data_IF_948057652370
#
_entry.id   IF_948057652370
#
_cell.length_a   1.000
_cell.length_b   1.000
_cell.length_c   1.000
_cell.angle_alpha   90.00
_cell.angle_beta   90.00
_cell.angle_gamma   90.00
#
_symmetry.space_group_name_H-M   'P 1'
#
loop_
_entity.id
_entity.type
_entity.pdbx_description
1 polymer ?
#
# COMPACT_ATOMS: atom_id res chain seq x y z
N UNK A 1 -20.90 -1.24 -11.81
CA UNK A 1 -20.30 -0.44 -12.23
C UNK A 1 -18.60 -0.83 -11.88
N UNK A 2 -17.59 -0.98 -12.85
CA UNK A 2 -16.19 -0.79 -12.51
C UNK A 2 -15.87 0.49 -11.89
N UNK A 3 -15.10 0.64 -11.05
CA UNK A 3 -13.90 1.88 -10.54
C UNK A 3 -12.89 1.51 -11.22
N UNK A 4 -11.77 2.56 -11.55
CA UNK A 4 -10.69 2.47 -11.71
C UNK A 4 -9.63 2.41 -10.48
N UNK A 5 -9.30 1.66 -10.47
CA UNK A 5 -8.36 1.25 -8.93
C UNK A 5 -7.57 2.80 -8.27
N UNK A 6 -7.50 2.56 -7.27
CA UNK A 6 -6.40 4.19 -7.14
C UNK A 6 -4.74 3.18 -6.62
N UNK A 7 -3.98 3.78 -7.01
CA UNK A 7 -2.72 3.11 -6.77
C UNK A 7 -2.11 3.95 -5.52
N UNK A 8 -1.88 3.46 -4.49
CA UNK A 8 -1.19 4.22 -3.57
C UNK A 8 0.17 4.34 -3.03
N UNK A 9 0.96 4.96 -2.99
CA UNK A 9 2.42 5.14 -2.49
C UNK A 9 2.69 5.29 -1.07
N UNK A 10 2.81 4.18 0.23
CA UNK A 10 2.73 4.95 1.18
C UNK A 10 4.73 5.59 1.74
N UNK A 11 4.96 5.22 0.83
CA UNK A 11 6.22 6.51 1.20
C UNK A 11 7.15 6.07 2.28
N UNK A 12 7.73 7.18 3.13
CA UNK A 12 8.20 6.98 4.21
C UNK A 12 7.69 5.43 5.09
N UNK A 13 8.18 4.91 5.31
CA UNK A 13 7.80 3.42 6.33
C UNK A 13 7.12 4.51 8.08
N UNK A 14 7.92 4.92 8.20
CA UNK A 14 8.03 5.57 9.65
C UNK A 14 7.08 6.60 10.05
N UNK A 15 6.59 7.43 8.73
CA UNK A 15 5.20 8.23 8.89
C UNK A 15 4.00 7.75 9.46
N UNK A 16 3.13 8.41 9.78
CA UNK A 16 2.05 7.80 10.07
C UNK A 16 0.85 7.61 9.00
N UNK A 17 0.87 7.40 7.91
CA UNK A 17 0.73 7.41 6.79
C UNK A 17 0.17 6.18 6.78
N UNK A 18 0.03 4.84 6.87
CA UNK A 18 -0.73 4.15 7.13
C UNK A 18 -1.72 4.16 8.11
N UNK A 19 -1.79 4.52 9.39
CA UNK A 19 -2.37 4.53 10.23
C UNK A 19 -3.97 5.64 9.70
N UNK A 20 -3.85 6.43 9.02
CA UNK A 20 -4.74 7.30 8.27
C UNK A 20 -5.18 6.44 7.48
N UNK A 21 -4.68 5.68 6.67
CA UNK A 21 -5.15 4.92 5.59
C UNK A 21 -5.91 3.83 6.04
N UNK A 22 -5.63 3.66 7.16
CA UNK A 22 -6.30 1.76 8.20
C UNK A 22 -8.02 2.49 8.97
N UNK A 23 -7.81 4.09 9.14
CA UNK A 23 -9.05 5.18 9.82
C UNK A 23 -9.92 5.04 8.15
N UNK A 24 -9.45 4.83 7.21
CA UNK A 24 -10.36 5.90 5.56
C UNK A 24 -10.75 4.35 5.44
N UNK A 25 -9.97 2.94 5.56
CA UNK A 25 -10.31 1.63 5.13
C UNK A 25 -11.74 1.32 5.94
N UNK A 26 -11.36 1.83 7.78
CA UNK A 26 -12.55 1.78 8.49
C UNK A 26 -14.13 2.13 8.04
N UNK A 27 -14.02 3.74 7.32
CA UNK A 27 -15.19 4.48 7.21
C UNK A 27 -15.96 3.87 6.26
N UNK A 28 -15.37 2.98 5.04
CA UNK A 28 -15.93 1.97 4.43
C UNK A 28 -17.03 2.89 2.87
N UNK A 29 -15.59 4.30 2.69
CA UNK A 29 -16.43 5.22 1.91
C UNK A 29 -16.00 5.46 0.78
N UNK A 30 -15.20 4.59 -0.12
CA UNK A 30 -13.99 4.86 -0.99
C UNK A 30 -15.05 3.70 -1.68
N UNK A 31 -15.79 3.97 -3.37
CA UNK A 31 -15.93 3.36 -3.85
C UNK A 31 -14.80 2.33 -5.12
N UNK A 32 -13.78 2.93 -5.19
CA UNK A 32 -12.11 2.42 -6.45
C UNK A 32 -11.72 1.41 -5.21
N UNK A 33 -11.25 0.61 -5.99
CA UNK A 33 -10.16 -0.54 -5.49
C UNK A 33 -9.25 0.41 -5.10
N UNK A 34 -8.66 -0.03 -3.74
CA UNK A 34 -7.37 0.63 -3.68
C UNK A 34 -6.15 -0.39 -3.80
N UNK A 35 -5.05 -0.20 -4.29
CA UNK A 35 -3.79 -0.56 -4.55
C UNK A 35 -2.55 -0.20 -3.66
N UNK A 36 -1.98 -0.55 -2.66
CA UNK A 36 -0.87 0.01 -1.46
C UNK A 36 -0.19 -0.67 -2.20
N UNK A 37 1.04 0.17 -2.30
CA UNK A 37 2.34 -0.24 -2.64
C UNK A 37 3.07 -0.33 -0.88
N UNK A 38 3.55 -0.96 0.01
CA UNK A 38 4.50 -0.81 0.94
C UNK A 38 4.79 -2.53 1.38
N UNK A 39 5.94 -2.16 2.06
CA UNK A 39 6.29 -3.49 3.25
C UNK A 39 5.30 -4.53 3.75
N UNK A 40 5.03 -5.81 3.43
CA UNK A 40 3.67 -6.48 4.07
C UNK A 40 4.10 -6.95 5.43
N UNK A 41 5.88 -7.13 5.58
CA UNK A 41 6.34 -7.10 7.56
C UNK A 41 5.69 -5.69 7.90
N UNK A 42 6.11 -4.71 7.28
CA UNK A 42 5.34 -3.34 7.98
C UNK A 42 4.34 -3.08 8.13
N UNK A 43 3.62 -3.31 7.09
CA UNK A 43 1.89 -3.48 7.10
C UNK A 43 1.67 -4.15 8.38
N UNK A 44 1.99 -5.64 8.45
CA UNK A 44 1.34 -6.56 9.47
C UNK A 44 2.00 -6.07 11.30
N UNK A 45 3.27 -5.12 10.75
CA UNK A 45 3.68 -4.75 12.17
C UNK A 45 2.77 -3.71 12.68
N UNK A 46 2.20 -2.62 11.74
CA UNK A 46 1.57 -1.62 12.47
C UNK A 46 -0.06 -1.76 12.02
N UNK A 47 -0.15 -2.62 11.75
CA UNK A 47 -1.69 -3.11 11.85
C UNK A 47 -1.79 -3.59 13.37
N UNK A 48 -0.44 -4.38 13.78
CA UNK A 48 -1.00 -5.15 15.35
C UNK A 48 -0.60 -4.15 16.44
N UNK A 49 0.02 -3.27 15.85
CA UNK A 49 0.38 -2.13 16.86
C UNK A 49 -1.33 -1.25 17.03
N UNK A 50 -1.68 -0.74 16.28
CA UNK A 50 -2.45 0.19 15.95
C UNK A 50 -3.85 -1.02 16.33
N UNK A 51 -3.88 -2.16 16.69
CA UNK A 51 -4.98 -3.09 16.70
C UNK A 51 -5.91 -3.08 15.47
N UNK A 52 -5.70 -2.86 14.31
CA UNK A 52 -6.33 -3.17 13.26
C UNK A 52 -6.25 -4.30 12.47
N UNK A 53 -7.69 -4.66 12.19
CA UNK A 53 -7.29 -6.26 11.53
C UNK A 53 -8.61 -5.99 10.39
N UNK A 54 -7.56 -6.66 9.24
CA UNK A 54 -8.04 -6.76 7.95
C UNK A 54 -7.16 -7.88 6.79
N UNK A 55 -8.10 -8.64 6.25
CA UNK A 55 -7.34 -9.13 5.38
C UNK A 55 -6.50 -8.57 3.96
N UNK A 56 -5.04 -8.70 4.30
CA UNK A 56 -4.28 -8.73 3.02
C UNK A 56 -4.17 -9.73 2.12
N UNK A 57 -4.69 -9.14 0.62
CA UNK A 57 -4.33 -9.85 -0.57
C UNK A 57 -3.29 -9.29 -0.71
N UNK A 58 -2.09 -10.21 -1.21
CA UNK A 58 -1.06 -9.96 -1.97
C UNK A 58 -1.04 -10.42 -3.42
N UNK A 59 -0.87 -9.20 -4.20
CA UNK A 59 -1.18 -9.21 -5.91
C UNK A 59 0.15 -8.94 -6.43
N UNK A 60 0.39 -9.35 -7.01
CA UNK A 60 1.63 -9.58 -7.97
C UNK A 60 1.52 -8.69 -9.37
N UNK A 61 1.94 -7.53 -8.89
CA UNK A 61 2.29 -6.46 -9.93
C UNK A 61 2.42 -6.57 -11.70
N UNK A 62 2.34 -7.91 -12.08
CA UNK A 62 2.66 -8.29 -13.28
C UNK A 62 0.99 -8.95 -14.02
N UNK A 63 0.28 -9.07 -12.73
CA UNK A 63 -0.95 -9.77 -13.03
C UNK A 63 -2.26 -9.15 -12.37
N UNK A 64 -1.87 -7.65 -12.71
CA UNK A 64 -2.99 -7.03 -11.85
C UNK A 64 -4.30 -7.31 -12.50
N UNK A 65 -4.57 -7.39 -13.85
CA UNK A 65 -5.23 -7.74 -14.57
C UNK A 65 -6.14 -8.85 -14.53
N UNK A 66 -5.66 -9.40 -13.63
CA UNK A 66 -6.14 -10.99 -13.55
C UNK A 66 -6.96 -10.99 -11.92
N UNK A 67 -6.94 -10.08 -11.06
CA UNK A 67 -7.38 -10.14 -9.95
C UNK A 67 -9.03 -8.84 -10.12
N UNK A 68 -10.11 -9.57 -9.66
CA UNK A 68 -11.25 -8.76 -8.73
C UNK A 68 -10.89 -7.88 -7.94
N UNK A 69 -10.84 -6.99 -8.01
CA UNK A 69 -9.94 -6.25 -6.77
C UNK A 69 -11.86 -5.33 -5.96
N UNK A 70 -11.57 -5.23 -4.81
CA UNK A 70 -12.36 -4.49 -4.10
C UNK A 70 -11.65 -4.15 -2.30
N UNK A 71 -12.52 -3.26 -1.61
CA UNK A 71 -11.80 -3.04 -0.53
C UNK A 71 -12.16 -3.38 0.98
N UNK A 72 -12.44 -5.07 0.53
CA UNK A 72 -12.72 -5.95 1.94
C UNK A 72 -11.55 -6.39 2.05
N UNK A 73 -10.62 -6.67 1.72
CA UNK A 73 -9.51 -6.74 1.80
C UNK A 73 -8.18 -5.60 1.37
N UNK A 74 -7.26 -5.10 2.44
CA UNK A 74 -5.96 -4.56 1.55
C UNK A 74 -4.89 -5.06 0.38
N UNK A 75 -5.43 -4.55 -0.61
CA UNK A 75 -5.06 -5.00 -1.84
C UNK A 75 -3.20 -4.77 -1.98
N UNK A 76 -2.58 -5.56 -1.97
CA UNK A 76 -0.76 -5.12 -1.55
C UNK A 76 0.06 -5.71 -2.25
N UNK A 77 0.81 -4.52 -3.02
CA UNK A 77 1.90 -5.42 -3.37
C UNK A 77 3.25 -4.82 -3.05
N UNK A 78 3.97 -6.01 -2.40
CA UNK A 78 5.12 -5.69 -1.27
C UNK A 78 6.31 -4.97 -2.06
N UNK A 79 6.86 -4.46 -1.11
CA UNK A 79 8.29 -3.93 -2.02
C UNK A 79 9.16 -4.13 -0.41
N UNK A 80 10.55 -4.91 -0.45
CA UNK A 80 11.20 -5.15 0.65
C UNK A 80 11.59 -4.66 1.29
N UNK A 81 11.30 -4.28 2.90
CA UNK A 81 11.71 -3.65 3.95
C UNK A 81 11.67 -4.49 5.05
N UNK A 82 12.89 -4.54 6.00
CA UNK A 82 12.71 -5.51 7.09
C UNK A 82 12.63 -3.93 8.40
N UNK A 83 11.67 -3.87 8.73
CA UNK A 83 11.40 -2.73 9.78
C UNK A 83 12.04 -3.60 11.25
N UNK A 84 12.69 -2.98 12.62
CA UNK A 84 12.72 -3.59 13.78
C UNK A 84 11.15 -3.54 14.41
N UNK A 85 11.33 -2.44 14.36
CA UNK A 85 9.85 -2.26 14.87
C UNK A 85 8.43 -1.68 14.12
N UNK A 86 7.35 -1.29 14.33
CA UNK A 86 6.13 -0.78 13.86
C UNK A 86 6.65 0.58 13.29
N UNK A 87 7.14 1.38 14.50
CA UNK A 87 7.60 3.10 14.07
C UNK A 87 8.51 2.66 14.66
N UNK A 88 9.76 3.46 13.81
CA UNK A 88 11.23 3.78 14.31
C UNK A 88 11.38 5.26 13.53
N UNK A 89 12.51 5.55 13.99
CA UNK A 89 12.83 7.46 13.95
C UNK A 89 13.36 6.87 12.53
N UNK A 90 12.92 8.15 12.09
CA UNK A 90 12.55 8.45 10.60
C UNK A 90 14.14 8.57 10.19
N UNK A 91 15.00 7.85 9.22
CA UNK A 91 16.29 7.65 8.87
C UNK A 91 16.55 7.54 7.59
N UNK A 92 17.71 7.66 7.27
CA UNK A 92 18.08 7.11 5.88
C UNK A 92 18.43 5.92 5.57
N UNK A 93 17.47 4.82 6.42
CA UNK A 93 17.67 3.49 5.91
C UNK A 93 16.46 2.88 4.81
N UNK A 94 15.72 3.65 4.89
CA UNK A 94 14.89 3.59 4.17
C UNK A 94 14.65 4.10 3.04
N UNK A 95 15.55 4.72 2.76
CA UNK A 95 15.63 5.24 1.17
C UNK A 95 15.74 4.36 -0.36
N UNK A 96 16.43 3.74 0.34
CA UNK A 96 16.36 2.55 -1.15
C UNK A 96 14.71 1.80 -1.33
N UNK A 97 14.09 1.47 0.50
CA UNK A 97 12.76 1.08 -0.13
C UNK A 97 11.54 2.20 -0.77
N UNK A 98 11.99 3.62 -0.36
CA UNK A 98 10.88 4.64 -1.07
C UNK A 98 11.09 4.85 -2.21
N UNK A 99 12.97 4.68 -2.77
CA UNK A 99 13.00 4.55 -4.38
C UNK A 99 12.35 3.49 -5.04
N UNK A 100 12.61 1.96 -4.35
CA UNK A 100 12.02 1.19 -4.89
C UNK A 100 10.52 1.06 -4.92
N UNK A 101 9.95 1.34 -4.10
CA UNK A 101 8.45 1.61 -4.39
C UNK A 101 7.65 2.68 -5.07
N UNK A 102 8.37 3.85 -5.54
CA UNK A 102 7.98 4.52 -6.64
C UNK A 102 8.45 4.99 -8.13
N UNK A 103 9.67 3.69 -8.04
CA UNK A 103 9.61 2.83 -9.66
C UNK A 103 8.76 1.73 -9.56
N UNK A 104 8.53 1.06 -9.07
CA UNK A 104 7.26 0.48 -9.17
C UNK A 104 5.78 0.71 -9.39
N UNK A 105 6.18 1.79 -8.76
CA UNK A 105 4.68 2.49 -8.92
C UNK A 105 4.64 3.03 -9.86
N UNK A 106 5.39 4.15 -10.79
CA UNK A 106 5.60 4.23 -12.20
C UNK A 106 5.47 3.26 -13.48
N UNK A 107 5.99 2.16 -12.82
CA UNK A 107 5.67 0.79 -14.32
C UNK A 107 4.63 0.75 -14.37
N UNK A 108 3.79 0.70 -12.86
CA UNK A 108 2.32 0.09 -12.85
C UNK A 108 1.50 1.12 -13.50
N UNK A 109 1.63 2.15 -13.34
CA UNK A 109 0.72 3.22 -13.99
C UNK A 109 1.03 3.21 -15.17
N UNK A 110 2.26 3.21 -15.91
CA UNK A 110 2.37 3.18 -17.68
C UNK A 110 2.09 2.14 -18.01
N UNK A 111 2.27 0.38 -17.30
CA UNK A 111 1.40 -0.25 -18.15
C UNK A 111 0.47 -0.76 -18.14
N UNK A 112 -0.34 -0.48 -16.63
CA UNK A 112 -1.76 -0.74 -16.75
C UNK A 112 -2.63 0.83 -16.79
N UNK A 113 -1.94 1.71 -17.21
CA UNK A 113 -3.03 2.78 -17.93
C UNK A 113 -3.77 3.63 -16.25
N UNK A 114 -3.16 3.63 -14.98
CA UNK A 114 -3.55 3.92 -13.92
C UNK A 114 -3.27 6.10 -14.15
N UNK A 115 -4.59 6.37 -13.30
CA UNK A 115 -4.56 7.62 -13.93
C UNK A 115 -4.80 8.62 -12.38
N UNK A 116 -5.41 7.94 -11.15
CA UNK A 116 -5.80 7.84 -9.95
C UNK A 116 -4.20 7.38 -9.00
N UNK A 117 -3.27 8.58 -8.74
CA UNK A 117 -2.46 8.00 -8.06
C UNK A 117 -2.26 9.04 -6.46
N UNK A 118 -1.69 8.29 -5.41
CA UNK A 118 -1.66 9.15 -4.26
C UNK A 118 -0.47 8.64 -3.55
N UNK A 119 0.37 9.56 -3.00
CA UNK A 119 2.06 9.48 -2.40
C UNK A 119 1.65 9.96 -1.02
N UNK A 120 2.02 8.67 -0.88
CA UNK A 120 1.52 9.18 1.42
C UNK A 120 3.01 10.01 2.11
#
# INVERSE_FOLDING_TARGET
MNYSPILIVAGEPNSIFLEIFFKVLKKNIILSPLILITSHELLRMQMKKLKFKKKVKLLDPLLLDEYRLHNRSINLINVEYKPNKAFEKISTKSNKFIEDSFELAFKIIKKYKIFKFING
#
